data_IF_785708935554
#
_entry.id   IF_785708935554
#
_cell.length_a   1.000
_cell.length_b   1.000
_cell.length_c   1.000
_cell.angle_alpha   90.00
_cell.angle_beta   90.00
_cell.angle_gamma   90.00
#
_symmetry.space_group_name_H-M   'P 1'
#
loop_
_entity.id
_entity.type
_entity.pdbx_description
1 polymer ?
#
# COMPACT_ATOMS: atom_id res chain seq x y z
N UNK A 1 16.09 -4.39 14.66
CA UNK A 1 14.89 -3.09 14.89
C UNK A 1 15.62 -1.73 15.34
N UNK A 2 14.75 -0.60 14.43
CA UNK A 2 14.95 0.74 13.71
C UNK A 2 15.10 1.17 15.30
N UNK A 3 16.54 1.74 15.89
CA UNK A 3 16.29 2.46 17.25
C UNK A 3 15.02 3.36 17.59
N UNK A 4 14.48 3.28 18.39
CA UNK A 4 13.50 4.22 19.23
C UNK A 4 11.96 3.98 18.50
N UNK A 5 11.94 3.09 17.42
CA UNK A 5 10.94 3.13 16.89
C UNK A 5 9.52 3.46 17.49
N UNK A 6 8.39 3.92 17.04
CA UNK A 6 7.11 4.00 17.94
C UNK A 6 6.28 4.04 16.31
N UNK A 7 5.30 3.58 16.46
CA UNK A 7 4.39 3.70 15.26
C UNK A 7 3.51 5.04 15.10
N UNK A 8 3.72 5.48 14.21
CA UNK A 8 3.65 7.30 14.31
C UNK A 8 1.61 7.72 14.63
N UNK A 9 1.12 6.63 14.55
CA UNK A 9 -0.44 6.76 14.72
C UNK A 9 -1.10 6.06 16.30
N UNK A 10 -0.66 5.19 16.18
CA UNK A 10 -0.42 4.43 18.06
C UNK A 10 0.10 4.82 18.97
N UNK A 11 1.76 5.19 18.75
CA UNK A 11 2.85 5.15 19.79
C UNK A 11 3.27 3.80 20.25
N UNK A 12 2.92 2.54 19.29
CA UNK A 12 3.20 1.55 19.78
C UNK A 12 5.00 1.00 19.29
N UNK A 13 4.91 -0.09 19.95
CA UNK A 13 6.41 -0.47 19.61
C UNK A 13 5.69 -1.78 18.67
N UNK A 14 6.87 -2.60 17.53
CA UNK A 14 6.78 -3.19 16.50
C UNK A 14 6.56 -4.64 17.56
N UNK A 15 5.29 -5.35 17.11
CA UNK A 15 4.59 -6.88 17.42
C UNK A 15 5.61 -7.95 16.91
N UNK A 16 5.63 -9.06 17.13
CA UNK A 16 5.85 -10.27 16.45
C UNK A 16 5.31 -10.46 15.16
N UNK A 17 3.52 -10.77 15.07
CA UNK A 17 2.70 -10.82 14.64
C UNK A 17 3.20 -9.37 12.84
N UNK A 18 3.33 -8.16 13.38
CA UNK A 18 4.05 -7.62 11.98
C UNK A 18 5.42 -7.76 11.85
N UNK A 19 6.27 -8.52 12.64
CA UNK A 19 7.44 -8.86 12.23
C UNK A 19 7.60 -10.41 10.91
N UNK A 20 5.93 -10.89 11.80
CA UNK A 20 5.75 -12.16 10.66
C UNK A 20 5.21 -11.41 9.50
N UNK A 21 4.03 -10.55 9.22
CA UNK A 21 4.15 -10.42 8.17
C UNK A 21 5.09 -9.59 7.32
N UNK A 22 5.92 -8.65 7.90
CA UNK A 22 6.94 -8.53 6.90
C UNK A 22 7.84 -9.52 6.00
N UNK A 23 8.16 -10.71 7.63
CA UNK A 23 9.01 -11.59 6.95
C UNK A 23 8.14 -12.22 5.31
N UNK A 24 6.69 -12.45 5.64
CA UNK A 24 6.21 -12.76 4.58
C UNK A 24 6.14 -12.49 3.45
N UNK A 25 5.82 -10.78 3.50
CA UNK A 25 6.27 -10.25 2.11
C UNK A 25 8.18 -10.30 1.84
N UNK A 26 8.82 -10.31 2.90
CA UNK A 26 9.83 -10.50 2.42
C UNK A 26 10.47 -11.77 1.47
N UNK A 27 9.88 -12.76 1.93
CA UNK A 27 10.37 -14.13 1.09
C UNK A 27 9.36 -14.02 0.05
N UNK A 28 8.55 -13.31 -0.15
CA UNK A 28 7.85 -13.16 -1.24
C UNK A 28 8.79 -12.79 -2.48
N UNK A 29 9.22 -11.71 -2.12
CA UNK A 29 10.31 -10.71 -2.71
C UNK A 29 11.43 -11.43 -3.49
N UNK A 30 11.78 -12.04 -2.26
CA UNK A 30 12.83 -13.31 -2.69
C UNK A 30 12.60 -14.34 -3.79
N UNK A 31 11.38 -14.39 -3.44
CA UNK A 31 11.25 -15.55 -4.90
C UNK A 31 10.69 -14.87 -6.18
N UNK A 32 9.99 -13.90 -5.91
CA UNK A 32 10.13 -12.92 -7.65
C UNK A 32 11.40 -12.80 -8.25
N UNK A 33 12.42 -12.24 -6.89
CA UNK A 33 14.08 -12.29 -7.91
C UNK A 33 14.48 -13.43 -8.28
N UNK A 34 14.24 -14.71 -7.02
CA UNK A 34 14.95 -16.29 -7.65
C UNK A 34 13.91 -16.76 -8.34
N UNK A 35 12.85 -16.55 -8.99
CA UNK A 35 12.21 -17.28 -10.23
C UNK A 35 12.50 -16.40 -11.57
N UNK A 36 12.84 -15.46 -11.22
CA UNK A 36 13.01 -14.33 -12.32
C UNK A 36 11.21 -13.58 -13.12
N UNK A 37 10.15 -13.57 -11.86
CA UNK A 37 8.81 -13.43 -12.22
C UNK A 37 8.79 -11.43 -12.58
N UNK A 38 8.40 -11.04 -13.69
CA UNK A 38 8.70 -9.77 -14.29
C UNK A 38 7.98 -9.02 -13.34
N UNK A 39 5.99 -9.60 -13.37
CA UNK A 39 4.96 -9.13 -12.41
C UNK A 39 4.21 -10.12 -11.47
N UNK A 40 4.19 -9.63 -10.08
CA UNK A 40 3.18 -10.57 -9.53
C UNK A 40 2.61 -10.05 -8.46
N UNK A 41 1.20 -10.19 -8.43
CA UNK A 41 0.55 -10.07 -7.71
C UNK A 41 1.06 -10.51 -6.26
N UNK A 42 0.49 -10.11 -5.03
CA UNK A 42 0.65 -10.16 -3.65
C UNK A 42 -0.80 -9.81 -2.88
N UNK A 43 -1.40 -10.70 -2.23
CA UNK A 43 -2.70 -10.38 -1.67
C UNK A 43 -2.66 -11.06 -0.44
N UNK A 44 -3.48 -10.03 0.78
CA UNK A 44 -3.40 -11.01 2.04
C UNK A 44 -4.76 -11.95 2.12
N UNK A 45 -5.07 -13.05 2.99
CA UNK A 45 -6.11 -13.64 2.50
C UNK A 45 -7.37 -13.72 3.00
N UNK A 46 -6.94 -12.30 3.90
CA UNK A 46 -8.33 -11.89 4.69
C UNK A 46 -9.35 -10.07 3.81
N UNK A 47 -8.89 -10.39 2.48
CA UNK A 47 -9.46 -9.32 1.43
C UNK A 47 -10.93 -10.04 0.77
N UNK A 48 -11.53 -9.05 0.67
CA UNK A 48 -12.67 -9.11 -0.29
C UNK A 48 -12.57 -8.89 -1.59
N UNK A 49 -12.66 -8.97 -2.94
CA UNK A 49 -13.02 -8.40 -4.37
C UNK A 49 -13.58 -7.45 -4.65
N UNK A 50 -13.27 -6.89 -5.00
CA UNK A 50 -14.31 -5.29 -6.01
C UNK A 50 -14.91 -6.15 -7.01
N UNK A 51 -16.09 -5.88 -7.75
CA UNK A 51 -16.87 -6.34 -8.67
C UNK A 51 -16.07 -6.31 -10.09
N UNK A 52 -15.87 -7.54 -10.74
CA UNK A 52 -15.28 -7.75 -11.77
C UNK A 52 -13.70 -7.59 -11.60
N UNK A 53 -13.07 -7.31 -10.41
CA UNK A 53 -11.39 -7.50 -9.84
C UNK A 53 -10.38 -7.96 -11.08
N UNK A 54 -10.60 -8.89 -11.61
CA UNK A 54 -9.67 -9.61 -12.79
C UNK A 54 -9.92 -8.58 -13.86
N UNK A 55 -10.84 -8.18 -14.23
CA UNK A 55 -11.06 -7.47 -15.67
C UNK A 55 -10.77 -5.82 -15.56
N UNK A 56 -10.94 -5.52 -14.38
CA UNK A 56 -10.51 -4.36 -13.94
C UNK A 56 -8.62 -4.35 -13.43
N UNK A 57 -8.28 -4.96 -13.21
CA UNK A 57 -6.77 -5.43 -13.10
C UNK A 57 -5.83 -5.44 -14.17
N UNK A 58 -6.58 -6.40 -15.33
CA UNK A 58 -6.26 -6.50 -16.38
C UNK A 58 -5.95 -4.96 -17.39
N UNK A 59 -7.33 -4.44 -16.82
CA UNK A 59 -7.54 -3.31 -17.56
C UNK A 59 -6.29 -2.09 -17.78
N UNK A 60 -6.17 -1.72 -16.41
CA UNK A 60 -5.23 -1.42 -15.41
C UNK A 60 -3.78 -1.83 -15.84
N UNK A 61 -3.64 -2.51 -15.87
CA UNK A 61 -2.36 -3.12 -16.44
C UNK A 61 -2.01 -2.64 -18.02
N UNK A 62 -2.95 -3.16 -18.64
CA UNK A 62 -3.22 -2.45 -20.16
C UNK A 62 -2.47 -1.29 -20.32
N UNK A 63 -3.32 -0.33 -19.82
CA UNK A 63 -3.39 1.15 -19.64
C UNK A 63 -1.86 1.62 -18.98
N UNK A 64 -1.40 0.92 -18.05
CA UNK A 64 -0.13 1.19 -18.20
C UNK A 64 1.09 1.27 -18.75
N UNK A 65 1.13 -0.26 -19.44
CA UNK A 65 2.11 -0.42 -20.89
C UNK A 65 1.79 0.51 -22.01
N UNK A 66 0.70 0.24 -22.14
CA UNK A 66 0.26 1.63 -23.04
C UNK A 66 0.97 2.65 -22.92
N UNK A 67 0.83 3.69 -21.87
CA UNK A 67 1.39 4.74 -21.29
C UNK A 67 3.19 4.60 -21.15
N UNK A 68 3.24 3.29 -21.43
CA UNK A 68 4.74 2.99 -20.99
C UNK A 68 5.12 3.40 -19.71
N UNK A 69 4.62 3.68 -18.63
CA UNK A 69 4.54 4.18 -17.53
C UNK A 69 5.47 2.90 -16.60
N UNK A 70 6.77 3.21 -15.89
CA UNK A 70 7.81 2.76 -15.09
C UNK A 70 7.34 2.54 -13.80
N UNK A 71 6.87 1.95 -13.17
CA UNK A 71 6.44 1.40 -11.87
C UNK A 71 6.91 -0.07 -11.23
N UNK A 72 7.28 0.16 -9.86
CA UNK A 72 7.34 -1.03 -9.07
C UNK A 72 6.64 -1.31 -7.73
N UNK A 73 6.10 -0.23 -7.60
CA UNK A 73 4.86 -0.93 -6.76
C UNK A 73 3.55 -0.26 -7.27
N UNK A 74 2.59 -0.93 -6.98
CA UNK A 74 0.97 -0.91 -7.21
C UNK A 74 0.28 -1.26 -6.26
N UNK A 75 -0.32 -0.58 -4.93
CA UNK A 75 -1.45 -0.65 -4.09
C UNK A 75 -2.45 -1.21 -5.27
N UNK A 76 -3.46 -2.18 -4.29
CA UNK A 76 -4.52 -2.49 -5.08
C UNK A 76 -5.65 -2.61 -4.13
N UNK A 77 -5.28 -2.60 -2.72
CA UNK A 77 -5.72 -2.59 -1.73
C UNK A 77 -5.20 -1.72 -0.46
N UNK A 78 -5.70 -0.79 0.27
CA UNK A 78 -4.46 -0.34 1.28
C UNK A 78 -5.58 0.87 1.75
N UNK A 79 -5.49 1.43 3.21
CA UNK A 79 -5.61 2.32 3.70
C UNK A 79 -4.96 3.74 3.52
N UNK A 80 -5.13 4.37 2.87
CA UNK A 80 -4.59 5.78 3.09
C UNK A 80 -4.37 6.51 3.50
N UNK A 81 -3.53 7.21 4.57
CA UNK A 81 -3.63 7.94 6.02
C UNK A 81 -3.88 9.25 5.71
N UNK A 82 -2.69 10.09 4.39
CA UNK A 82 -3.42 11.37 4.48
C UNK A 82 -4.19 11.46 3.45
N UNK A 83 -5.45 12.04 4.18
CA UNK A 83 -7.23 12.08 3.16
C UNK A 83 -6.92 13.88 3.31
N UNK A 84 -5.93 14.78 3.64
CA UNK A 84 -6.33 16.32 3.62
C UNK A 84 -6.05 17.05 1.93
N UNK A 85 -5.42 16.56 1.46
CA UNK A 85 -5.56 16.39 0.28
C UNK A 85 -5.43 15.21 -0.90
N UNK A 86 -6.23 15.75 -2.29
CA UNK A 86 -5.92 14.51 -3.18
C UNK A 86 -4.71 14.05 -3.43
N UNK A 87 -4.56 12.74 -4.10
CA UNK A 87 -3.55 12.02 -4.25
C UNK A 87 -3.25 12.44 -6.20
N UNK A 88 -1.95 12.43 -6.38
CA UNK A 88 -2.19 12.90 -7.61
C UNK A 88 -2.14 11.83 -8.61
N UNK A 89 -3.17 11.94 -9.56
CA UNK A 89 -3.33 11.24 -10.36
C UNK A 89 -2.58 11.21 -11.74
N UNK A 90 -2.05 10.29 -12.30
CA UNK A 90 -0.83 9.73 -12.84
C UNK A 90 -1.42 10.18 -14.65
N UNK A 91 -0.78 10.79 -15.34
CA UNK A 91 -0.82 11.21 -16.55
C UNK A 91 -0.94 9.74 -17.61
N UNK A 92 -2.13 10.16 -18.62
CA UNK A 92 -2.93 9.01 -19.32
C UNK A 92 -2.95 7.32 -19.06
N UNK A 93 -2.98 7.56 -17.64
CA UNK A 93 -3.46 6.33 -17.31
C UNK A 93 -4.42 6.27 -16.45
N UNK A 94 -5.96 5.85 -16.77
CA UNK A 94 -6.75 5.95 -16.10
C UNK A 94 -7.03 5.13 -14.41
N UNK A 95 -7.30 5.38 -13.51
CA UNK A 95 -7.58 4.51 -12.27
C UNK A 95 -6.63 4.42 -11.47
N UNK A 96 -5.02 5.69 -11.78
CA UNK A 96 -3.65 5.10 -10.86
C UNK A 96 -3.46 6.46 -10.23
N UNK A 97 -3.32 6.62 -9.26
CA UNK A 97 -2.56 7.77 -8.60
C UNK A 97 -0.92 7.76 -7.89
N UNK A 98 0.09 8.54 -7.89
CA UNK A 98 0.91 8.29 -6.60
C UNK A 98 0.67 8.03 -5.47
N UNK A 99 1.17 6.68 -5.01
CA UNK A 99 0.76 6.75 -3.42
C UNK A 99 1.52 7.60 -2.64
N UNK A 100 0.86 7.51 -1.59
CA UNK A 100 0.89 8.43 -0.26
C UNK A 100 0.90 7.94 0.44
N UNK A 101 1.27 8.09 2.26
CA UNK A 101 1.39 7.25 2.88
C UNK A 101 0.40 6.46 3.52
N UNK A 102 0.72 5.02 3.27
CA UNK A 102 -0.27 4.31 3.24
C UNK A 102 -0.06 3.26 4.15
N UNK A 103 -1.13 2.35 4.69
CA UNK A 103 -1.24 1.15 5.89
C UNK A 103 -1.88 0.15 5.10
N UNK A 104 -1.81 -1.19 5.89
CA UNK A 104 -2.96 -2.44 5.46
C UNK A 104 -1.90 -2.66 4.00
N UNK A 105 -1.37 -3.24 3.84
CA UNK A 105 -0.47 -3.70 3.01
C UNK A 105 -1.67 -5.09 2.34
N UNK A 106 -2.95 -5.23 2.18
CA UNK A 106 -3.99 -6.17 1.96
C UNK A 106 -3.56 -6.79 0.32
N UNK A 107 -2.95 -5.76 -0.57
CA UNK A 107 -2.20 -6.05 -1.51
C UNK A 107 -1.98 -5.26 -2.58
N UNK A 108 -0.83 -5.48 -3.60
CA UNK A 108 0.07 -4.88 -4.43
C UNK A 108 0.23 -5.66 -5.50
N UNK A 109 0.54 -4.91 -6.59
CA UNK A 109 1.25 -5.67 -7.44
C UNK A 109 2.94 -4.92 -7.36
N UNK A 110 3.89 -5.85 -7.79
CA UNK A 110 5.01 -5.74 -7.55
C UNK A 110 6.25 -6.28 -8.73
N UNK A 111 6.92 -5.41 -9.62
CA UNK A 111 7.93 -5.69 -10.88
C UNK A 111 9.11 -6.29 -9.88
N UNK A 112 9.89 -7.12 -10.90
CA UNK A 112 10.83 -7.70 -10.53
C UNK A 112 12.08 -6.56 -9.81
N UNK A 113 11.94 -5.48 -10.22
CA UNK A 113 12.78 -4.57 -10.06
C UNK A 113 12.52 -4.23 -8.56
N UNK A 114 11.17 -3.64 -8.69
CA UNK A 114 10.73 -3.12 -7.80
C UNK A 114 11.37 -4.25 -6.09
N UNK A 115 10.85 -5.53 -6.83
CA UNK A 115 11.53 -6.76 -5.60
C UNK A 115 13.14 -7.00 -5.20
N UNK A 116 13.94 -6.84 -6.13
CA UNK A 116 15.62 -6.19 -6.00
C UNK A 116 15.68 -4.97 -5.36
N UNK A 117 14.84 -3.66 -5.42
CA UNK A 117 14.86 -2.36 -4.86
C UNK A 117 14.86 -2.42 -2.89
N UNK A 118 13.37 -3.68 -2.84
CA UNK A 118 12.87 -3.74 -1.62
C UNK A 118 13.99 -4.70 -0.28
N UNK A 119 14.66 -5.57 -1.10
CA UNK A 119 15.70 -6.89 -0.44
C UNK A 119 16.60 -6.19 -0.76
N UNK A 120 17.37 -5.03 -1.66
CA UNK A 120 18.41 -4.65 -1.47
C UNK A 120 18.78 -3.49 -0.39
N UNK A 121 17.58 -2.71 0.07
CA UNK A 121 17.33 -1.85 1.30
C UNK A 121 17.85 -2.72 2.89
N UNK A 122 18.15 -4.01 2.61
CA UNK A 122 18.59 -4.67 3.86
C UNK A 122 17.73 -4.61 4.75
N UNK A 123 16.55 -4.59 4.43
CA UNK A 123 15.58 -3.87 6.23
C UNK A 123 15.03 -4.81 7.35
N UNK A 124 16.16 -5.71 7.35
CA UNK A 124 16.66 -6.64 8.80
C UNK A 124 17.45 -5.88 9.91
N UNK A 125 18.31 -5.32 9.07
CA UNK A 125 19.24 -4.45 10.40
C UNK A 125 18.22 -3.44 11.13
N UNK A 126 17.45 -2.64 10.26
CA UNK A 126 16.67 -1.75 10.36
C UNK A 126 14.87 -1.88 10.55
N UNK A 127 14.79 -2.94 11.00
CA UNK A 127 13.41 -3.62 10.72
C UNK A 127 12.26 -2.47 11.26
N UNK A 128 11.31 -2.29 10.72
CA UNK A 128 9.97 -1.43 10.80
C UNK A 128 8.97 -2.58 10.90
N UNK A 129 7.57 -2.16 10.71
CA UNK A 129 6.43 -2.76 10.04
C UNK A 129 6.49 -2.37 8.44
N UNK A 130 6.11 -3.25 7.56
CA UNK A 130 6.16 -3.28 6.04
C UNK A 130 5.58 -2.21 5.72
N UNK A 131 4.05 -2.11 6.46
CA UNK A 131 3.17 -0.78 6.36
C UNK A 131 4.08 0.77 6.28
N UNK A 132 5.52 0.43 7.08
CA UNK A 132 6.02 1.72 7.43
C UNK A 132 7.51 1.29 6.54
N UNK A 133 7.71 0.29 6.42
CA UNK A 133 8.83 0.37 5.64
C UNK A 133 8.68 0.47 3.98
N UNK A 134 7.52 0.35 3.23
CA UNK A 134 7.04 0.74 2.06
C UNK A 134 7.25 2.09 1.83
N UNK A 135 6.45 2.77 2.73
CA UNK A 135 6.63 4.54 2.60
C UNK A 135 7.48 4.80 2.65
N UNK A 136 8.16 4.23 3.60
CA UNK A 136 10.00 4.69 3.06
C UNK A 136 10.84 4.83 1.95
N UNK A 137 10.25 3.56 1.29
CA UNK A 137 11.29 3.28 0.31
C UNK A 137 10.81 4.04 -1.06
N UNK A 138 9.70 4.78 -0.79
CA UNK A 138 9.01 5.51 -1.90
C UNK A 138 8.77 7.65 -1.76
N UNK A 139 9.48 7.46 -0.38
CA UNK A 139 9.70 9.07 0.32
C UNK A 139 8.36 9.93 0.64
N UNK A 140 7.54 8.86 1.26
CA UNK A 140 6.28 9.37 1.61
C UNK A 140 5.69 9.07 3.19
N UNK A 141 6.78 9.03 3.78
CA UNK A 141 6.64 7.98 5.26
C UNK A 141 7.14 9.44 6.06
N UNK A 142 5.65 9.63 7.33
CA UNK A 142 5.57 11.17 7.58
C UNK A 142 6.68 11.37 8.58
N UNK A 143 7.77 10.69 8.99
CA UNK A 143 8.83 10.82 10.50
C UNK A 143 10.12 10.71 9.30
N UNK A 144 10.83 11.97 9.23
CA UNK A 144 11.93 11.77 8.30
C UNK A 144 12.92 10.90 9.00
N UNK A 145 13.13 11.21 10.56
CA UNK A 145 14.58 10.50 11.13
C UNK A 145 14.12 8.89 10.93
N UNK A 146 13.18 8.19 10.74
CA UNK A 146 13.10 6.85 10.42
C UNK A 146 13.50 6.49 8.58
N UNK A 147 13.42 7.39 7.78
CA UNK A 147 13.83 7.51 6.33
C UNK A 147 15.46 7.71 6.16
N UNK A 148 16.00 8.47 7.12
CA UNK A 148 17.56 8.63 7.70
C UNK A 148 18.11 7.29 7.54
N UNK A 149 17.49 6.17 8.24
CA UNK A 149 18.65 4.96 8.03
C UNK A 149 18.46 4.11 6.45
N UNK A 150 17.46 4.66 5.95
CA UNK A 150 17.76 3.96 4.04
C UNK A 150 18.02 4.89 3.24
N UNK A 151 19.20 4.83 2.41
CA UNK A 151 19.78 6.10 1.50
C UNK A 151 19.07 6.03 0.28
N UNK A 152 19.01 4.96 0.12
CA UNK A 152 17.83 4.89 -1.69
C UNK A 152 16.56 4.19 -1.37
N UNK A 153 15.98 5.49 -2.06
CA UNK A 153 14.20 5.41 -1.61
C UNK A 153 13.65 6.07 -2.89
N UNK A 154 14.09 5.55 -3.84
CA UNK A 154 13.91 5.60 -5.32
C UNK A 154 12.34 4.54 -5.75
N UNK A 155 12.22 3.82 -4.90
CA UNK A 155 11.05 3.12 -5.01
C UNK A 155 9.81 3.72 -6.21
N UNK A 156 9.45 3.39 -7.21
CA UNK A 156 8.24 3.71 -8.02
C UNK A 156 6.89 3.68 -7.91
N UNK A 157 6.50 4.12 -6.39
CA UNK A 157 5.09 3.40 -5.73
C UNK A 157 4.20 4.31 -6.31
N UNK A 158 2.64 3.43 -7.08
CA UNK A 158 1.25 4.00 -7.46
C UNK A 158 0.58 3.35 -6.41
N UNK A 159 -1.01 3.53 -6.72
CA UNK A 159 -1.95 3.26 -6.21
C UNK A 159 -3.57 3.19 -7.21
N UNK A 160 -3.85 1.88 -7.55
CA UNK A 160 -5.28 1.84 -7.90
C UNK A 160 -6.40 2.96 -7.30
N UNK A 161 -7.16 3.47 -8.37
CA UNK A 161 -8.06 4.35 -8.01
C UNK A 161 -9.57 4.47 -8.87
N UNK A 162 -10.53 3.67 -8.42
CA UNK A 162 -10.55 3.11 -6.88
C UNK A 162 -9.95 2.04 -6.51
N UNK A 163 -10.09 1.27 -5.36
CA UNK A 163 -8.98 0.30 -5.30
C UNK A 163 -9.76 -1.33 -5.67
N UNK A 164 -9.36 -2.28 -5.95
CA UNK A 164 -10.00 -3.11 -5.96
C UNK A 164 -9.90 -4.58 -5.44
N UNK A 165 -9.45 -4.78 -3.82
CA UNK A 165 -9.49 -5.44 -3.06
C UNK A 165 -9.22 -4.64 -1.57
N UNK A 166 -10.31 -5.03 -0.38
CA UNK A 166 -10.87 -4.48 0.76
C UNK A 166 -10.98 -5.04 1.59
N UNK A 167 -10.73 -5.22 2.82
CA UNK A 167 -10.87 -6.12 3.69
C UNK A 167 -12.27 -6.54 3.85
N UNK A 168 -12.46 -8.10 4.50
CA UNK A 168 -13.29 -8.49 5.11
C UNK A 168 -14.11 -8.07 5.89
N UNK A 169 -13.81 -7.53 6.79
CA UNK A 169 -13.67 -7.01 8.09
C UNK A 169 -12.82 -5.50 8.68
N UNK A 170 -13.39 -4.26 8.85
CA UNK A 170 -12.77 -3.12 9.36
C UNK A 170 -12.60 -3.55 11.09
N UNK A 171 -11.68 -2.62 10.93
CA UNK A 171 -10.83 -2.52 12.38
C UNK A 171 -12.39 -2.27 13.13
N UNK A 172 -12.79 -2.69 14.18
CA UNK A 172 -13.79 -2.57 14.94
C UNK A 172 -14.82 -2.97 15.15
N UNK A 173 -15.78 -3.83 13.41
CA UNK A 173 -16.37 -4.50 12.96
C UNK A 173 -16.66 -5.51 13.71
N UNK A 174 -17.69 -5.67 14.10
CA UNK A 174 -17.91 -7.41 15.17
C UNK A 174 -17.96 -8.24 13.70
N UNK A 175 -16.50 -9.56 14.44
CA UNK A 175 -15.73 -10.90 13.58
C UNK A 175 -14.56 -9.82 13.03
N UNK A 176 -14.15 -8.57 13.39
CA UNK A 176 -12.83 -8.09 13.02
C UNK A 176 -12.06 -9.26 14.05
N UNK A 177 -10.58 -9.56 13.33
CA UNK A 177 -9.30 -10.44 14.03
C UNK A 177 -8.29 -9.80 13.27
N UNK A 178 -7.08 -9.25 14.01
CA UNK A 178 -5.69 -9.09 13.87
C UNK A 178 -4.76 -10.05 14.06
N UNK A 179 -3.91 -10.71 13.40
CA UNK A 179 -3.01 -11.45 13.87
C UNK A 179 -1.88 -10.51 13.97
N UNK A 180 -1.35 -9.55 13.57
CA UNK A 180 -0.65 -8.84 13.55
C UNK A 180 -0.42 -7.52 14.49
N UNK A 181 -1.82 -6.98 15.08
CA UNK A 181 -1.96 -6.04 16.15
C UNK A 181 -2.36 -6.77 18.15
N UNK A 182 -2.50 -7.93 17.52
CA UNK A 182 -3.26 -8.53 19.18
C UNK A 182 -2.01 -9.71 19.34
N UNK A 183 -0.59 -9.36 19.38
CA UNK A 183 0.64 -10.46 19.35
C UNK A 183 1.37 -10.18 20.25
N UNK A 184 2.19 -10.91 20.96
CA UNK A 184 2.83 -10.24 22.09
C UNK A 184 4.20 -9.21 21.63
N UNK A 185 4.65 -8.12 22.65
CA UNK A 185 5.52 -7.37 22.23
C UNK A 185 6.96 -8.11 21.56
N UNK A 186 7.73 -7.97 20.61
CA UNK A 186 8.73 -8.37 20.02
C UNK A 186 9.42 -8.36 21.49
N UNK A 187 10.23 -8.28 22.41
CA UNK A 187 10.32 -8.03 23.12
C UNK A 187 10.39 -8.10 24.64
N UNK A 188 8.66 -8.54 24.62
CA UNK A 188 8.61 -9.22 25.86
C UNK A 188 7.30 -10.35 25.64
N UNK A 189 7.47 -11.43 26.14
CA UNK A 189 6.52 -12.20 26.49
C UNK A 189 5.56 -12.51 26.92
N UNK A 190 5.57 -11.70 27.84
CA UNK A 190 4.94 -11.27 29.24
C UNK A 190 3.50 -10.51 29.16
N UNK A 191 3.75 -9.48 27.77
CA UNK A 191 2.99 -8.85 27.75
C UNK A 191 1.93 -8.85 26.76
N UNK A 192 0.78 -9.35 27.05
CA UNK A 192 -0.71 -8.92 26.06
C UNK A 192 -1.01 -7.94 25.35
N UNK A 193 -1.02 -8.02 24.48
CA UNK A 193 -1.10 -6.64 23.63
C UNK A 193 -2.43 -6.72 22.92
N UNK A 194 -3.58 -6.69 23.61
CA UNK A 194 -4.90 -6.33 22.97
C UNK A 194 -5.02 -5.04 22.85
N UNK A 195 -4.65 -4.53 21.85
CA UNK A 195 -4.80 -3.52 21.10
C UNK A 195 -6.10 -2.51 20.89
N UNK A 196 -6.30 -3.58 20.01
CA UNK A 196 -7.81 -3.39 19.22
C UNK A 196 -8.67 -3.28 20.40
N UNK A 197 -8.74 -3.60 21.24
CA UNK A 197 -9.97 -3.79 22.15
C UNK A 197 -9.66 -2.54 23.46
N UNK A 198 -8.60 -2.11 23.66
CA UNK A 198 -8.43 -1.14 24.58
C UNK A 198 -8.48 0.18 23.63
N UNK A 199 -8.43 0.45 23.07
CA UNK A 199 -8.52 1.66 22.00
C UNK A 199 -10.02 1.92 21.10
N UNK A 200 -11.21 1.89 21.47
CA UNK A 200 -12.12 1.91 20.60
C UNK A 200 -12.11 3.16 20.36
N UNK A 201 -12.11 4.33 21.08
CA UNK A 201 -12.25 5.69 20.21
C UNK A 201 -11.43 5.83 19.42
N UNK A 202 -10.09 5.85 19.11
CA UNK A 202 -9.74 5.87 18.27
C UNK A 202 -9.88 4.98 16.28
N UNK A 203 -10.62 3.89 16.85
CA UNK A 203 -10.98 2.76 15.94
C UNK A 203 -12.45 3.74 15.39
N UNK A 204 -13.28 4.84 15.86
CA UNK A 204 -13.83 5.74 15.33
C UNK A 204 -13.28 6.33 14.24
N UNK A 205 -12.61 7.06 14.30
CA UNK A 205 -11.31 7.90 13.95
C UNK A 205 -10.98 6.74 12.55
N UNK A 206 -10.74 6.01 12.70
CA UNK A 206 -10.46 5.13 11.50
C UNK A 206 -11.31 5.11 10.49
N UNK A 207 -12.74 4.74 10.72
CA UNK A 207 -13.91 4.48 10.49
C UNK A 207 -14.18 5.79 9.45
N UNK A 208 -13.94 6.76 9.48
CA UNK A 208 -13.91 8.63 9.09
C UNK A 208 -13.33 8.27 7.77
N UNK A 209 -11.93 8.14 8.48
CA UNK A 209 -10.86 7.97 7.27
C UNK A 209 -11.40 7.29 5.61
N UNK A 210 -11.61 6.29 6.13
CA UNK A 210 -12.12 5.10 4.94
C UNK A 210 -13.18 5.94 4.48
N UNK A 211 -13.99 6.83 4.30
CA UNK A 211 -14.81 7.42 3.63
C UNK A 211 -14.46 8.58 3.05
N UNK A 212 -13.24 9.31 3.50
CA UNK A 212 -12.61 10.40 3.41
C UNK A 212 -11.31 10.15 2.61
N UNK A 213 -11.03 9.22 2.32
CA UNK A 213 -9.73 8.85 1.47
C UNK A 213 -10.08 8.64 0.12
N UNK A 214 -11.58 8.17 -0.54
CA UNK A 214 -11.76 8.06 -1.79
C UNK A 214 -11.64 9.65 -2.59
N UNK A 215 -10.42 9.41 -3.79
CA UNK A 215 -10.78 10.60 -4.50
C UNK A 215 -12.10 10.33 -5.16
N UNK A 216 -12.79 11.52 -5.44
CA UNK A 216 -14.27 11.24 -5.60
C UNK A 216 -14.18 11.26 -7.13
N UNK A 217 -13.22 11.53 -8.04
CA UNK A 217 -12.75 11.30 -9.52
C UNK A 217 -11.58 12.03 -9.45
N UNK A 218 -11.29 10.41 -10.06
CA UNK A 218 -9.78 10.52 -10.73
C UNK A 218 -9.98 11.46 -12.40
N UNK A 219 -10.02 12.43 -12.01
CA UNK A 219 -10.40 13.77 -13.40
C UNK A 219 -9.65 12.79 -14.55
N UNK A 220 -10.92 12.75 -15.30
CA UNK A 220 -10.08 12.11 -16.97
C UNK A 220 -9.14 13.32 -17.39
N UNK A 221 -7.81 12.67 -18.12
CA UNK A 221 -7.17 13.18 -18.85
C UNK A 221 -8.00 14.41 -19.79
N UNK A 222 -7.88 15.74 -19.75
CA UNK A 222 -8.43 16.67 -21.02
C UNK A 222 -7.75 16.26 -22.30
N UNK A 223 -9.32 16.20 -23.34
CA UNK A 223 -8.81 16.05 -24.20
C UNK A 223 -7.73 17.37 -24.68
N UNK A 224 -6.67 16.66 -25.66
CA UNK A 224 -5.93 17.55 -26.50
C UNK A 224 -6.96 18.36 -27.44
N UNK A 225 -6.56 19.59 -27.16
CA UNK A 225 -7.55 19.98 -28.54
C UNK A 225 -6.52 20.36 -30.04
N UNK A 226 -6.88 19.09 -30.73
CA UNK A 226 -6.53 18.88 -32.37
C UNK A 226 -7.09 17.69 -32.94
N UNK A 227 -8.02 18.08 -33.14
CA UNK A 227 -9.14 17.65 -34.49
C UNK A 227 -9.62 18.40 -35.23
N UNK A 228 -9.45 18.36 -36.23
CA UNK A 228 -10.57 19.39 -37.36
C UNK A 228 -11.79 18.75 -37.58
N UNK A 229 -12.73 19.14 -37.48
CA UNK A 229 -14.37 18.95 -37.91
C UNK A 229 -14.66 18.24 -39.06
N UNK A 230 -14.59 16.85 -40.17
CA UNK A 230 -14.96 16.79 -40.85
C UNK A 230 -16.45 16.52 -41.02
N UNK A 231 -17.92 17.07 -41.17
CA UNK A 231 -18.58 16.83 -41.61
C UNK A 231 -18.57 15.79 -42.90
N UNK A 232 -19.24 14.83 -43.06
CA UNK A 232 -20.64 14.75 -44.14
C UNK A 232 -21.20 13.44 -43.62
N UNK A 233 -23.08 13.91 -42.89
CA UNK A 233 -23.91 13.59 -44.12
C UNK A 233 -23.77 12.56 -44.68
N UNK A 234 -24.95 11.28 -44.10
CA UNK A 234 -26.02 10.71 -44.28
C UNK A 234 -26.59 10.07 -43.50
#
# INVERSE_FOLDING_TARGET
MLPGYRDPYSSRPLTRGEIGCFLSHYYIWKEVVSRGLEKTLVIEDDVRFEHQFKRKLMKLMDDIEQAQLDWELIYIGRKRMQVQEPERAVPNVRNLVEADYSYWTLGYAISFHGAQKLIGAEPFSKMLPVDEFLPIMYNKHPVTKYMEYYESRDLKAFSAEPLLVYPTHYTGQPGYLSDTETSTIWDNETVSTDWDRTHSWKSRQQGKIHSDAQNKDALPSQPSLDTPTSRDEL
#
